data_IF_112098842936
#
_entry.id   IF_112098842936
#
_cell.length_a   1.000
_cell.length_b   1.000
_cell.length_c   1.000
_cell.angle_alpha   90.00
_cell.angle_beta   90.00
_cell.angle_gamma   90.00
#
_symmetry.space_group_name_H-M   'P 1'
#
loop_
_entity.id
_entity.type
_entity.pdbx_description
1 polymer ?
#
# COMPACT_ATOMS: atom_id res chain seq x y z
N UNK A 1 -29.60 7.40 -18.17
CA UNK A 1 -28.04 6.38 -18.88
C UNK A 1 -27.90 5.45 -17.57
N UNK A 2 -27.62 4.30 -18.05
CA UNK A 2 -26.85 3.29 -16.83
C UNK A 2 -25.89 4.05 -17.07
N UNK A 3 -25.33 4.49 -15.62
CA UNK A 3 -23.84 4.52 -15.27
C UNK A 3 -23.14 3.36 -15.72
N UNK A 4 -22.06 3.59 -17.07
CA UNK A 4 -21.07 2.48 -17.34
C UNK A 4 -20.48 2.16 -16.04
N UNK A 5 -20.10 1.05 -16.03
CA UNK A 5 -19.05 0.23 -15.18
C UNK A 5 -17.95 -0.26 -15.49
N UNK A 6 -16.72 0.34 -14.81
CA UNK A 6 -14.99 -0.40 -15.55
C UNK A 6 -15.29 -1.62 -15.60
N UNK A 7 -14.16 -2.05 -16.79
CA UNK A 7 -13.78 -3.51 -16.67
C UNK A 7 -12.70 -2.95 -16.47
N UNK A 8 -12.25 -3.81 -15.34
CA UNK A 8 -10.99 -3.74 -14.10
C UNK A 8 -10.35 -4.77 -14.35
N UNK A 9 -9.20 -4.88 -14.94
CA UNK A 9 -8.53 -6.29 -14.91
C UNK A 9 -7.27 -6.06 -13.97
N UNK A 10 -6.85 -6.22 -12.44
CA UNK A 10 -5.87 -6.46 -11.68
C UNK A 10 -4.38 -6.43 -11.95
N UNK A 11 -4.31 -7.27 -13.04
CA UNK A 11 -3.00 -7.98 -13.23
C UNK A 11 -2.68 -6.85 -14.76
N UNK A 12 -3.68 -6.96 -15.27
CA UNK A 12 -3.36 -5.63 -16.50
C UNK A 12 -2.94 -3.82 -15.83
N UNK A 13 -4.45 -3.70 -15.16
CA UNK A 13 -4.11 -2.50 -14.21
C UNK A 13 -2.37 -2.41 -13.43
N UNK A 14 -1.85 -3.71 -12.75
CA UNK A 14 -1.05 -3.37 -11.79
C UNK A 14 0.51 -3.60 -12.47
N UNK A 15 0.46 -4.17 -14.10
CA UNK A 15 0.97 -4.15 -15.12
C UNK A 15 1.43 -2.26 -15.47
N UNK A 16 0.68 -1.51 -15.96
CA UNK A 16 0.76 -0.18 -16.26
C UNK A 16 1.10 0.80 -15.11
N UNK A 17 0.59 0.28 -14.17
CA UNK A 17 0.80 1.02 -12.93
C UNK A 17 2.40 0.79 -12.51
N UNK A 18 3.27 -0.33 -12.70
CA UNK A 18 4.44 -0.17 -12.32
C UNK A 18 5.58 0.06 -13.44
N UNK A 19 4.54 -0.07 -15.05
CA UNK A 19 5.55 0.54 -15.69
C UNK A 19 5.69 2.35 -15.69
N UNK A 20 4.08 2.73 -16.10
CA UNK A 20 4.57 4.42 -15.34
C UNK A 20 3.10 4.83 -15.32
N UNK A 21 2.52 5.33 -14.07
CA UNK A 21 1.55 5.08 -13.24
C UNK A 21 0.93 6.44 -14.12
N UNK A 22 1.65 7.54 -14.31
CA UNK A 22 1.01 8.70 -15.20
C UNK A 22 0.42 8.35 -16.28
N UNK A 23 0.81 7.27 -17.38
CA UNK A 23 0.34 7.27 -18.37
C UNK A 23 -0.76 6.20 -18.21
N UNK A 24 -1.34 6.34 -17.33
CA UNK A 24 -3.01 5.03 -16.97
C UNK A 24 -4.07 6.32 -18.21
N UNK A 25 -4.52 5.51 -18.67
CA UNK A 25 -5.87 5.92 -19.68
C UNK A 25 -6.92 6.42 -18.01
N UNK A 26 -7.48 7.71 -18.36
CA UNK A 26 -8.31 7.93 -17.33
C UNK A 26 -9.72 8.65 -18.30
N UNK A 27 -10.07 8.06 -19.74
CA UNK A 27 -10.97 9.06 -20.42
C UNK A 27 -12.51 9.21 -19.78
N UNK A 28 -12.79 8.80 -18.71
CA UNK A 28 -14.39 8.99 -18.54
C UNK A 28 -14.01 10.47 -17.34
N UNK A 29 -12.73 10.42 -16.91
CA UNK A 29 -12.83 11.41 -15.98
C UNK A 29 -13.27 12.48 -16.05
N UNK A 30 -13.84 13.44 -15.00
CA UNK A 30 -14.72 14.74 -15.23
C UNK A 30 -14.08 15.43 -16.03
N UNK A 31 -14.87 15.89 -16.70
CA UNK A 31 -14.15 16.86 -18.03
C UNK A 31 -13.41 18.32 -17.34
N UNK A 32 -13.88 18.90 -16.03
CA UNK A 32 -13.19 19.95 -15.31
C UNK A 32 -11.72 19.35 -15.00
N UNK A 33 -11.02 17.90 -14.71
CA UNK A 33 -10.36 17.40 -14.56
C UNK A 33 -9.03 17.51 -15.53
N UNK A 34 -9.49 17.52 -16.87
CA UNK A 34 -8.98 17.56 -18.08
C UNK A 34 -8.13 18.63 -18.75
N UNK A 35 -8.62 19.85 -18.24
CA UNK A 35 -8.52 21.52 -18.24
C UNK A 35 -7.59 21.64 -17.61
N UNK A 36 -6.94 20.64 -16.36
CA UNK A 36 -5.88 21.22 -15.50
C UNK A 36 -4.76 20.05 -16.15
N UNK A 37 -4.73 19.48 -17.09
CA UNK A 37 -3.71 18.22 -17.40
C UNK A 37 -2.44 18.58 -17.90
N UNK A 38 -2.18 20.14 -18.36
CA UNK A 38 -1.36 20.67 -19.17
C UNK A 38 -0.91 22.15 -18.44
N UNK A 39 -1.89 22.53 -17.45
CA UNK A 39 -2.17 23.98 -16.44
C UNK A 39 -2.19 23.37 -14.87
N UNK A 40 -1.28 22.97 -14.11
CA UNK A 40 -0.85 22.38 -13.11
C UNK A 40 -1.49 22.92 -11.71
N UNK A 41 -1.53 24.12 -12.02
CA UNK A 41 -1.26 25.74 -11.19
C UNK A 41 -3.28 25.70 -11.06
N UNK A 42 -3.79 25.44 -11.81
CA UNK A 42 -5.49 25.21 -11.82
C UNK A 42 -6.19 24.20 -11.36
N UNK A 43 -5.50 23.06 -10.57
CA UNK A 43 -6.09 22.36 -10.14
C UNK A 43 -6.29 22.22 -8.61
N UNK A 44 -6.67 23.03 -8.39
CA UNK A 44 -7.36 23.75 -7.22
C UNK A 44 -8.32 22.93 -6.11
N UNK A 45 -8.69 23.64 -5.12
CA UNK A 45 -9.61 22.56 -4.81
C UNK A 45 -11.34 22.80 -4.89
N UNK A 46 -11.11 23.89 -5.73
CA UNK A 46 -12.59 24.67 -6.39
C UNK A 46 -12.51 23.78 -7.56
N UNK A 47 -11.62 23.29 -7.93
CA UNK A 47 -12.01 22.32 -8.91
C UNK A 47 -12.36 20.55 -8.77
N UNK A 48 -10.70 20.42 -7.94
CA UNK A 48 -11.05 18.89 -7.31
C UNK A 48 -12.88 18.84 -6.42
N UNK A 49 -12.75 19.64 -5.53
CA UNK A 49 -14.04 19.39 -4.75
C UNK A 49 -15.38 19.17 -5.11
N UNK A 50 -15.92 19.61 -6.29
CA UNK A 50 -16.82 18.95 -6.86
C UNK A 50 -17.26 17.58 -7.70
N UNK A 51 -15.64 17.55 -7.79
CA UNK A 51 -15.49 16.75 -8.46
C UNK A 51 -15.45 15.32 -7.51
N UNK A 52 -14.95 15.34 -6.06
CA UNK A 52 -14.65 14.15 -5.07
C UNK A 52 -15.70 14.14 -4.63
N UNK A 53 -16.46 15.43 -4.10
CA UNK A 53 -17.74 15.22 -3.15
C UNK A 53 -18.64 14.02 -3.30
N UNK A 54 -18.69 14.18 -5.05
CA UNK A 54 -20.14 13.23 -5.13
C UNK A 54 -19.82 11.56 -5.37
N UNK A 55 -18.12 11.55 -5.20
CA UNK A 55 -18.17 10.34 -5.54
C UNK A 55 -17.89 9.96 -3.82
N UNK A 56 -17.51 10.95 -3.01
CA UNK A 56 -17.55 10.15 -1.52
C UNK A 56 -18.80 9.99 -1.02
N UNK A 57 -20.23 10.70 -1.19
CA UNK A 57 -21.58 10.40 -0.89
C UNK A 57 -21.51 9.17 -1.79
N UNK A 58 -21.75 9.03 -2.50
CA UNK A 58 -21.78 7.68 -3.37
C UNK A 58 -21.70 6.28 -2.76
N UNK A 59 -20.03 6.42 -3.19
CA UNK A 59 -19.43 5.52 -1.86
C UNK A 59 -20.15 5.16 -0.48
N UNK A 60 -20.22 6.37 0.34
CA UNK A 60 -20.77 6.38 1.27
C UNK A 60 -22.10 5.56 1.75
N UNK A 61 -22.68 5.65 0.70
CA UNK A 61 -24.23 4.97 0.17
C UNK A 61 -24.04 3.45 -0.21
N UNK A 62 -23.19 3.63 -1.05
CA UNK A 62 -23.20 1.85 -1.79
C UNK A 62 -21.36 2.38 -1.89
N UNK A 63 -20.28 0.97 -1.57
CA UNK A 63 -19.20 0.84 -1.83
C UNK A 63 -19.19 1.05 -2.96
N UNK A 64 -20.01 -0.08 -4.07
CA UNK A 64 -19.94 -0.61 -5.22
C UNK A 64 -19.64 0.33 -6.26
N UNK A 65 -20.16 1.97 -5.57
CA UNK A 65 -20.14 3.14 -6.58
C UNK A 65 -18.60 3.22 -7.08
N UNK A 66 -17.46 3.08 -6.57
CA UNK A 66 -16.18 3.35 -7.02
C UNK A 66 -16.25 2.60 -8.10
N UNK A 67 -16.70 1.76 -8.64
CA UNK A 67 -16.69 0.89 -10.05
C UNK A 67 -17.18 1.68 -11.32
N UNK A 68 -17.64 2.90 -11.10
CA UNK A 68 -18.55 3.28 -12.04
C UNK A 68 -17.17 4.25 -12.82
N UNK A 69 -17.15 4.49 -14.05
CA UNK A 69 -16.10 4.56 -15.08
C UNK A 69 -15.59 5.75 -14.92
N UNK A 70 -16.54 6.56 -14.69
CA UNK A 70 -16.42 8.33 -14.63
C UNK A 70 -15.79 8.39 -12.91
N UNK A 71 -15.96 7.71 -11.94
CA UNK A 71 -15.70 7.84 -10.78
C UNK A 71 -14.00 7.11 -10.47
N UNK A 72 -14.21 5.97 -11.20
CA UNK A 72 -12.75 5.48 -11.18
C UNK A 72 -11.83 5.91 -12.26
N UNK A 73 -11.92 6.66 -13.06
CA UNK A 73 -10.89 7.51 -14.28
C UNK A 73 -10.81 8.69 -13.19
N UNK A 74 -11.67 9.22 -12.57
CA UNK A 74 -11.45 10.88 -11.65
C UNK A 74 -10.46 10.61 -10.43
N UNK A 75 -10.97 9.13 -10.07
CA UNK A 75 -9.36 9.03 -9.07
C UNK A 75 -7.73 8.42 -9.35
N UNK A 76 -8.51 7.89 -10.68
CA UNK A 76 -7.01 7.45 -10.71
C UNK A 76 -6.26 8.83 -11.63
N UNK A 77 -6.93 9.73 -12.23
CA UNK A 77 -6.44 11.14 -12.49
C UNK A 77 -5.94 12.18 -11.64
N UNK A 78 -6.83 11.97 -10.34
CA UNK A 78 -6.00 13.08 -9.60
C UNK A 78 -4.84 11.96 -8.43
N UNK A 79 -5.13 10.62 -8.64
CA UNK A 79 -3.57 10.21 -8.21
C UNK A 79 -2.53 10.24 -9.11
N UNK A 80 -3.00 10.18 -10.57
CA UNK A 80 -1.48 10.62 -11.91
C UNK A 80 -0.53 12.16 -11.54
N UNK A 81 -1.85 13.01 -10.70
CA UNK A 81 -1.39 14.23 -10.43
C UNK A 81 -1.20 14.60 -9.03
N UNK A 82 -0.39 13.29 -8.28
CA UNK A 82 -0.17 13.00 -6.65
C UNK A 82 1.44 12.78 -6.90
N UNK A 83 2.91 12.59 -6.19
CA UNK A 83 3.29 12.66 -5.83
C UNK A 83 3.50 11.20 -5.86
N UNK A 84 4.45 10.29 -6.77
CA UNK A 84 4.76 9.16 -6.92
C UNK A 84 6.02 8.97 -8.00
N UNK A 85 7.14 7.77 -6.44
CA UNK A 85 8.69 7.78 -6.81
C UNK A 85 8.47 6.68 -7.91
N UNK A 86 8.46 7.10 -8.82
CA UNK A 86 8.89 6.20 -10.44
C UNK A 86 10.09 5.12 -9.76
N UNK A 87 9.29 3.90 -9.30
CA UNK A 87 10.54 2.58 -9.17
C UNK A 87 10.92 2.31 -8.62
N UNK A 88 10.52 1.56 -7.05
CA UNK A 88 11.04 0.44 -6.60
C UNK A 88 10.35 -0.26 -7.03
N UNK A 89 11.03 -1.13 -7.79
CA UNK A 89 11.13 -2.76 -8.35
C UNK A 89 11.00 -3.68 -6.89
N UNK A 90 10.64 -3.90 -6.11
CA UNK A 90 10.89 -4.54 -5.11
C UNK A 90 10.89 -6.54 -5.20
N UNK A 91 10.29 -6.38 -6.53
CA UNK A 91 10.43 -7.87 -6.91
C UNK A 91 11.61 -8.30 -8.62
N UNK A 92 12.60 -8.93 -8.50
CA UNK A 92 12.41 -9.53 -9.82
C UNK A 92 11.53 -9.99 -10.42
N UNK A 93 11.09 -10.07 -11.70
CA UNK A 93 10.14 -10.76 -12.41
C UNK A 93 10.29 -12.47 -11.94
N UNK A 94 9.41 -13.65 -11.92
CA UNK A 94 9.71 -14.76 -11.76
C UNK A 94 9.69 -15.33 -13.13
N UNK A 95 10.92 -16.09 -13.47
CA UNK A 95 11.89 -16.67 -14.37
C UNK A 95 13.15 -16.23 -14.20
N UNK A 96 13.93 -17.77 -13.67
CA UNK A 96 14.79 -18.31 -14.25
C UNK A 96 15.93 -18.70 -12.96
N UNK A 97 16.20 -20.06 -13.15
CA UNK A 97 17.10 -20.53 -12.00
C UNK A 97 18.74 -20.09 -12.60
N UNK A 98 19.85 -19.90 -12.21
CA UNK A 98 20.95 -18.98 -11.79
C UNK A 98 21.50 -20.28 -12.61
N UNK A 99 21.85 -19.86 -14.17
CA UNK A 99 23.06 -20.76 -14.56
C UNK A 99 24.51 -20.53 -14.53
N UNK A 100 25.56 -21.08 -14.37
CA UNK A 100 26.41 -20.52 -13.77
C UNK A 100 27.47 -20.48 -15.06
N UNK A 101 28.18 -19.15 -15.08
CA UNK A 101 29.35 -18.72 -16.20
C UNK A 101 30.23 -17.85 -16.01
N UNK A 102 30.81 -17.85 -15.15
CA UNK A 102 31.98 -17.07 -14.61
C UNK A 102 32.80 -16.51 -16.08
N UNK A 103 32.86 -15.27 -16.70
CA UNK A 103 34.17 -14.68 -17.50
C UNK A 103 34.74 -13.84 -17.52
N UNK A 104 35.97 -13.26 -17.06
CA UNK A 104 36.30 -11.69 -16.78
C UNK A 104 36.41 -11.39 -17.93
N UNK A 105 35.94 -9.51 -17.78
CA UNK A 105 37.60 -8.73 -18.24
C UNK A 105 37.10 -7.66 -18.05
N UNK A 106 37.99 -6.83 -16.57
CA UNK A 106 38.09 -5.52 -17.03
C UNK A 106 38.21 -4.43 -18.20
N UNK A 107 37.59 -3.34 -18.41
CA UNK A 107 38.18 -1.72 -18.05
C UNK A 107 36.97 -1.17 -18.80
N UNK A 108 37.15 0.57 -18.03
CA UNK A 108 37.07 1.29 -18.07
C UNK A 108 35.46 1.93 -18.15
N UNK A 109 34.82 2.84 -16.93
CA UNK A 109 33.96 3.80 -16.67
C UNK A 109 34.28 4.86 -16.55
N UNK A 110 33.20 5.63 -17.70
CA UNK A 110 33.22 7.11 -17.79
C UNK A 110 31.63 7.84 -16.55
N UNK A 111 31.96 9.03 -16.47
CA UNK A 111 31.15 9.35 -15.57
C UNK A 111 29.91 9.28 -16.12
N UNK A 112 28.57 9.06 -15.02
CA UNK A 112 27.27 8.92 -14.73
C UNK A 112 26.48 9.62 -15.89
N UNK A 113 26.16 9.14 -17.19
CA UNK A 113 25.08 10.10 -17.71
C UNK A 113 23.11 9.70 -16.87
N UNK A 114 23.37 8.91 -15.86
CA UNK A 114 22.23 8.83 -14.96
C UNK A 114 21.45 9.68 -14.51
N UNK A 115 22.40 10.73 -13.68
CA UNK A 115 21.73 12.09 -12.43
C UNK A 115 21.25 12.78 -13.63
N UNK A 116 21.49 12.70 -15.06
CA UNK A 116 21.05 14.14 -15.76
C UNK A 116 19.58 13.12 -16.18
N UNK A 117 19.04 12.42 -16.64
CA UNK A 117 18.20 11.00 -16.91
C UNK A 117 16.98 11.54 -15.89
N UNK A 118 17.49 10.96 -14.60
CA UNK A 118 17.11 11.29 -13.44
C UNK A 118 16.57 12.34 -13.14
N UNK A 119 17.22 13.66 -12.78
CA UNK A 119 17.17 15.07 -13.04
C UNK A 119 15.82 15.40 -14.03
N UNK A 120 16.35 14.53 -15.05
CA UNK A 120 14.39 15.08 -16.19
C UNK A 120 13.40 14.25 -16.23
N UNK A 121 13.48 13.30 -15.20
CA UNK A 121 12.95 12.32 -14.51
C UNK A 121 12.26 13.22 -13.48
N UNK A 122 12.34 13.68 -13.19
CA UNK A 122 11.72 14.61 -11.78
C UNK A 122 11.23 15.75 -12.52
N UNK A 123 12.10 16.35 -13.20
CA UNK A 123 11.53 17.77 -14.21
C UNK A 123 10.06 17.40 -15.12
N UNK A 124 8.98 16.60 -15.15
CA UNK A 124 8.44 15.86 -15.73
C UNK A 124 7.19 16.05 -14.78
N UNK A 125 7.16 15.52 -13.49
CA UNK A 125 6.34 15.51 -12.56
C UNK A 125 6.29 16.08 -10.99
N UNK A 126 6.08 17.93 -11.33
CA UNK A 126 5.74 18.38 -9.87
C UNK A 126 4.31 17.92 -9.82
N UNK A 127 4.35 17.60 -8.22
CA UNK A 127 3.54 17.31 -8.03
C UNK A 127 2.38 18.11 -7.65
N UNK A 128 0.89 18.11 -7.90
CA UNK A 128 0.37 19.18 -7.58
C UNK A 128 -0.99 19.11 -7.08
N UNK A 129 -1.82 17.69 -6.74
CA UNK A 129 -2.46 17.34 -6.14
C UNK A 129 -2.26 18.39 -4.18
N UNK A 130 -3.00 18.94 -3.88
CA UNK A 130 -3.33 19.44 -2.75
C UNK A 130 -2.92 18.60 -1.88
N UNK A 131 -2.56 18.56 -0.71
CA UNK A 131 -2.73 17.82 0.70
C UNK A 131 -3.88 17.66 1.14
N UNK A 132 -4.69 18.30 0.96
CA UNK A 132 -6.15 17.95 1.41
C UNK A 132 -7.27 17.38 0.77
N UNK A 133 -7.12 17.29 -0.30
CA UNK A 133 -7.39 16.39 -1.59
C UNK A 133 -6.62 15.02 -2.01
N UNK A 134 -6.09 14.87 -1.43
CA UNK A 134 -5.04 13.77 -1.25
C UNK A 134 -5.27 13.47 -0.10
N UNK A 135 -5.47 13.73 1.22
CA UNK A 135 -6.12 13.63 2.59
C UNK A 135 -7.80 12.59 1.81
N UNK A 136 -8.64 13.41 1.55
CA UNK A 136 -9.82 13.40 1.28
C UNK A 136 -9.95 11.92 0.60
N UNK A 137 -9.20 11.85 -0.50
CA UNK A 137 -8.90 10.49 -1.23
C UNK A 137 -8.40 9.39 -0.74
N UNK A 138 -7.65 9.59 0.28
CA UNK A 138 -7.43 8.53 1.03
C UNK A 138 -8.49 8.13 2.12
N UNK A 139 -8.99 8.97 2.77
CA UNK A 139 -10.08 8.73 3.33
C UNK A 139 -11.61 7.92 3.09
N UNK A 140 -11.85 8.70 1.43
CA UNK A 140 -12.82 8.06 0.73
C UNK A 140 -12.29 6.70 0.64
N UNK A 141 -11.24 5.93 0.10
CA UNK A 141 -10.94 5.19 -0.31
C UNK A 141 -10.64 3.94 0.60
N UNK A 142 -10.23 4.15 2.13
CA UNK A 142 -10.14 3.94 3.37
C UNK A 142 -11.46 3.57 3.70
N UNK A 143 -12.34 4.27 3.85
CA UNK A 143 -13.97 3.98 3.76
C UNK A 143 -14.55 3.07 3.29
N UNK A 144 -14.75 3.31 2.07
CA UNK A 144 -15.49 2.55 0.88
C UNK A 144 -14.80 0.90 1.12
N UNK A 145 -13.30 0.46 1.34
CA UNK A 145 -12.79 -0.47 1.61
C UNK A 145 -12.81 -1.15 2.82
N UNK A 146 -13.12 -0.05 4.29
CA UNK A 146 -13.99 -1.00 5.91
C UNK A 146 -15.37 -1.55 5.20
N UNK A 147 -16.36 -0.39 4.88
CA UNK A 147 -17.56 -0.84 4.56
C UNK A 147 -17.54 -1.92 3.48
N UNK A 148 -16.62 -2.29 2.30
CA UNK A 148 -16.88 -3.44 1.58
C UNK A 148 -16.12 -5.06 2.87
N UNK A 149 -15.78 -4.43 3.23
CA UNK A 149 -15.40 -5.68 4.19
C UNK A 149 -15.67 -5.95 5.57
N UNK A 150 -16.66 -4.74 5.74
CA UNK A 150 -18.57 -5.59 6.81
C UNK A 150 -19.39 -5.93 5.99
N UNK A 151 -19.60 -6.03 4.99
CA UNK A 151 -20.42 -6.94 3.66
C UNK A 151 -20.05 -7.99 3.70
N UNK A 152 -19.16 -8.24 3.20
CA UNK A 152 -18.03 -9.61 3.08
C UNK A 152 -18.55 -10.01 4.36
N UNK A 153 -18.02 -10.10 5.76
CA UNK A 153 -18.00 -10.48 6.73
C UNK A 153 -19.66 -10.85 7.07
N UNK A 154 -20.56 -10.03 6.74
CA UNK A 154 -22.29 -10.22 6.56
C UNK A 154 -22.19 -11.64 5.76
N UNK A 155 -22.18 -11.67 4.37
CA UNK A 155 -22.40 -12.35 3.14
C UNK A 155 -21.45 -14.40 3.26
N UNK A 156 -20.29 -13.99 4.17
CA UNK A 156 -19.15 -15.04 4.08
C UNK A 156 -20.69 -16.30 4.87
N UNK A 157 -21.39 -15.55 5.66
CA UNK A 157 -22.66 -16.73 6.23
C UNK A 157 -23.30 -17.42 5.21
N UNK A 158 -23.64 -17.52 4.21
CA UNK A 158 -23.84 -17.68 3.01
C UNK A 158 -23.24 -18.12 1.61
N UNK A 159 -22.64 -19.21 1.87
CA UNK A 159 -21.38 -19.66 1.18
C UNK A 159 -21.62 -20.23 -0.14
N UNK A 160 -22.92 -20.51 -0.80
CA UNK A 160 -23.46 -21.13 -2.10
C UNK A 160 -23.86 -19.85 -3.19
N UNK A 161 -23.18 -18.80 -2.98
CA UNK A 161 -23.74 -17.12 -3.93
C UNK A 161 -22.38 -16.76 -4.62
N UNK A 162 -22.01 -17.56 -5.54
CA UNK A 162 -20.78 -17.20 -6.54
C UNK A 162 -20.59 -16.06 -7.04
N UNK A 163 -21.92 -15.81 -7.47
CA UNK A 163 -21.92 -14.20 -7.83
C UNK A 163 -21.35 -12.75 -6.84
N UNK A 164 -22.12 -12.96 -5.59
CA UNK A 164 -21.86 -12.11 -4.73
C UNK A 164 -20.45 -12.43 -4.23
N UNK A 165 -19.46 -13.43 -4.31
CA UNK A 165 -18.37 -13.75 -3.81
C UNK A 165 -18.02 -12.89 -5.11
N UNK A 166 -18.10 -13.39 -6.54
CA UNK A 166 -17.31 -12.55 -7.54
C UNK A 166 -17.03 -11.13 -7.40
N UNK A 167 -18.50 -10.54 -7.01
CA UNK A 167 -18.80 -9.02 -6.86
C UNK A 167 -17.79 -8.86 -5.85
N UNK A 168 -17.92 -9.42 -4.37
CA UNK A 168 -16.81 -9.08 -3.31
C UNK A 168 -15.66 -8.66 -3.77
N UNK A 169 -15.26 -9.67 -4.64
CA UNK A 169 -13.46 -10.24 -4.83
C UNK A 169 -13.26 -9.05 -5.83
N UNK A 170 -14.10 -8.43 -7.01
CA UNK A 170 -13.64 -7.09 -7.56
C UNK A 170 -14.08 -5.72 -7.10
N UNK A 171 -14.34 -5.79 -5.89
CA UNK A 171 -14.43 -4.33 -5.14
C UNK A 171 -13.00 -4.57 -4.36
N UNK A 172 -12.70 -5.71 -3.88
CA UNK A 172 -11.51 -5.60 -3.00
C UNK A 172 -10.58 -5.48 -3.83
N UNK A 173 -10.18 -6.36 -5.41
CA UNK A 173 -9.00 -5.60 -6.06
C UNK A 173 -9.12 -3.97 -6.86
N UNK A 174 -10.27 -3.32 -6.95
CA UNK A 174 -10.33 -1.76 -6.98
C UNK A 174 -10.14 -1.41 -5.98
N UNK A 175 -10.59 -1.16 -4.78
CA UNK A 175 -10.07 -1.00 -3.54
C UNK A 175 -8.46 -1.01 -2.98
N UNK A 176 -8.11 -2.21 -3.42
CA UNK A 176 -6.66 -2.54 -2.94
C UNK A 176 -5.84 -1.75 -3.80
N UNK A 177 -6.05 -1.68 -5.20
CA UNK A 177 -5.12 -0.85 -6.34
C UNK A 177 -5.20 0.38 -5.72
N UNK A 178 -6.11 0.79 -5.45
CA UNK A 178 -6.26 2.40 -4.90
C UNK A 178 -5.74 2.93 -3.79
N UNK A 179 -5.91 1.77 -2.96
CA UNK A 179 -5.41 1.56 -1.48
C UNK A 179 -3.81 1.44 -1.66
N UNK A 180 -3.15 1.06 -2.67
CA UNK A 180 -2.24 0.58 -2.91
C UNK A 180 -1.22 2.11 -3.42
N UNK A 181 -1.84 2.20 -4.16
CA UNK A 181 -1.30 3.95 -4.75
C UNK A 181 -1.42 5.00 -4.22
N UNK A 182 -2.85 5.22 -3.66
CA UNK A 182 -3.25 6.13 -2.51
C UNK A 182 -2.02 6.47 -1.49
N UNK A 183 -1.60 5.66 -0.96
CA UNK A 183 -0.82 4.82 0.35
C UNK A 183 0.70 5.37 -0.18
N UNK A 184 1.62 5.39 -1.55
CA UNK A 184 2.59 5.61 -2.16
C UNK A 184 2.54 6.76 -2.54
N UNK A 185 1.65 7.24 -2.93
CA UNK A 185 1.57 9.25 -2.86
C UNK A 185 1.27 10.01 -1.51
N UNK A 186 1.03 8.68 -0.70
CA UNK A 186 1.04 9.97 0.62
C UNK A 186 2.09 9.94 1.45
N UNK A 187 3.12 9.03 1.11
CA UNK A 187 4.03 8.87 1.67
C UNK A 187 5.29 9.32 0.53
N UNK A 188 5.60 9.06 -0.44
CA UNK A 188 6.32 10.17 -1.11
C UNK A 188 5.86 11.81 -0.51
N UNK A 189 4.70 12.13 -0.76
CA UNK A 189 4.68 13.40 0.06
C UNK A 189 4.54 14.09 1.19
N UNK A 190 4.63 13.15 2.03
CA UNK A 190 5.34 12.90 3.27
C UNK A 190 7.00 12.99 3.51
N UNK A 191 7.46 12.70 2.66
CA UNK A 191 9.16 12.99 2.78
C UNK A 191 9.36 14.30 1.48
N UNK A 192 8.96 14.96 1.30
CA UNK A 192 9.18 15.98 0.31
C UNK A 192 9.32 16.79 1.10
N UNK A 193 8.67 16.82 2.58
CA UNK A 193 9.13 17.72 3.57
C UNK A 193 10.24 17.11 4.60
N UNK A 194 10.94 16.31 4.47
CA UNK A 194 12.25 15.78 5.34
C UNK A 194 13.49 16.43 4.60
N UNK A 195 13.27 16.69 3.48
CA UNK A 195 14.74 17.21 2.70
C UNK A 195 14.52 18.61 2.94
N UNK A 196 13.62 19.77 2.89
CA UNK A 196 13.55 21.00 3.57
C UNK A 196 14.10 21.40 4.82
N UNK A 197 14.74 20.91 5.37
CA UNK A 197 15.37 21.57 6.77
C UNK A 197 16.52 22.41 6.26
N UNK A 198 16.73 23.41 6.34
CA UNK A 198 18.16 23.85 6.61
C UNK A 198 18.80 23.43 7.60
N UNK A 199 19.85 23.04 7.17
CA UNK A 199 21.38 21.98 7.86
C UNK A 199 21.84 23.73 8.87
N UNK A 200 20.81 23.67 10.09
CA UNK A 200 21.62 24.76 10.90
C UNK A 200 22.78 24.83 11.42
N UNK A 201 23.48 25.13 11.27
CA UNK A 201 24.87 26.09 11.62
C UNK A 201 24.64 27.53 11.92
N UNK A 202 24.77 27.33 13.48
CA UNK A 202 24.62 28.53 14.19
C UNK A 202 23.63 29.19 15.31
N UNK A 203 24.18 29.32 16.38
CA UNK A 203 24.12 29.42 17.87
C UNK A 203 23.48 31.20 17.53
N UNK A 204 22.51 31.65 17.89
CA UNK A 204 21.84 32.91 17.58
C UNK A 204 20.33 32.71 18.71
N UNK A 205 20.43 33.82 19.36
CA UNK A 205 18.98 34.17 20.37
C UNK A 205 17.78 34.49 19.51
N UNK A 206 16.74 33.97 20.59
CA UNK A 206 15.13 33.77 19.52
C UNK A 206 15.00 35.17 19.57
N UNK A 207 14.01 35.85 18.49
CA UNK A 207 13.66 37.36 18.10
C UNK A 207 11.86 36.42 17.95
N UNK A 208 11.35 36.99 18.82
CA UNK A 208 9.65 37.08 18.97
C UNK A 208 9.43 37.99 17.94
N UNK A 209 9.12 37.61 16.88
CA UNK A 209 7.88 37.45 15.94
C UNK A 209 8.05 37.04 14.86
N UNK A 210 7.26 35.77 14.43
CA UNK A 210 7.04 34.78 13.03
C UNK A 210 5.51 35.46 12.52
N UNK A 211 5.83 35.76 11.15
CA UNK A 211 4.03 36.10 10.24
C UNK A 211 3.51 34.93 10.62
N UNK A 212 2.11 35.49 10.44
CA UNK A 212 0.97 34.58 10.57
C UNK A 212 1.15 33.85 8.77
N UNK A 213 1.09 32.78 8.85
CA UNK A 213 1.56 32.05 7.53
C UNK A 213 2.28 30.48 7.49
N UNK A 214 2.27 30.19 8.75
CA UNK A 214 2.93 29.22 8.96
C UNK A 214 1.77 27.77 7.96
N UNK A 215 2.18 27.46 6.84
CA UNK A 215 1.24 26.63 6.42
C UNK A 215 1.21 25.21 7.46
N UNK A 216 -0.44 24.59 7.98
CA UNK A 216 -0.03 23.66 9.03
C UNK A 216 0.80 22.33 8.25
N UNK A 217 1.54 22.06 9.43
CA UNK A 217 2.18 20.76 9.05
C UNK A 217 1.49 19.67 8.50
N UNK A 218 0.92 19.20 7.50
CA UNK A 218 0.27 17.94 7.09
C UNK A 218 0.64 16.79 7.67
N UNK A 219 0.39 16.09 8.39
CA UNK A 219 0.27 14.71 8.95
C UNK A 219 -0.23 13.98 9.24
N UNK A 220 0.00 12.59 8.29
CA UNK A 220 -0.97 11.77 7.78
C UNK A 220 -0.52 10.72 8.40
N UNK A 221 -0.17 10.50 9.96
CA UNK A 221 0.34 9.50 10.73
C UNK A 221 -1.38 8.71 11.51
N UNK A 222 -1.64 9.81 11.51
CA UNK A 222 -3.48 9.12 12.02
C UNK A 222 -4.60 8.48 10.92
N UNK A 223 -4.35 8.65 9.64
CA UNK A 223 -4.55 8.37 8.71
C UNK A 223 -3.97 6.92 8.57
N UNK A 224 -2.52 7.07 8.02
CA UNK A 224 -2.04 5.75 8.13
C UNK A 224 -2.08 4.91 8.67
N UNK A 225 -2.76 5.07 10.34
CA UNK A 225 -2.59 4.21 11.01
C UNK A 225 -3.92 3.26 11.02
N UNK A 226 -5.06 4.38 10.47
CA UNK A 226 -6.55 4.07 10.49
C UNK A 226 -6.34 3.26 9.08
N UNK A 227 -5.65 3.85 7.97
CA UNK A 227 -5.59 2.38 6.98
C UNK A 227 -4.94 0.97 7.11
N UNK A 228 -3.54 0.65 8.22
CA UNK A 228 -3.57 -0.09 8.41
C UNK A 228 -4.28 -1.40 9.33
N UNK A 229 -5.34 -0.16 10.05
CA UNK A 229 -6.15 -0.88 10.35
C UNK A 229 -7.15 -1.78 9.82
N UNK A 230 -7.70 -0.84 8.87
CA UNK A 230 -8.77 -1.21 7.46
C UNK A 230 -8.19 -2.30 7.01
N UNK A 231 -6.66 -2.25 6.87
CA UNK A 231 -5.52 -3.59 6.04
C UNK A 231 -5.58 -4.97 7.39
N UNK A 232 -5.81 -4.93 8.51
CA UNK A 232 -5.52 -5.59 9.41
C UNK A 232 -7.13 -6.20 9.20
N UNK A 233 -8.33 -5.31 9.44
CA UNK A 233 -9.91 -5.59 8.74
C UNK A 233 -9.81 -7.04 7.96
N UNK A 234 -9.56 -6.54 6.57
CA UNK A 234 -9.74 -7.25 5.67
C UNK A 234 -9.03 -8.74 5.66
N UNK A 235 -8.00 -8.14 6.01
CA UNK A 235 -6.87 -9.58 6.34
C UNK A 235 -7.84 -10.44 7.40
N UNK A 236 -8.72 -10.23 8.09
CA UNK A 236 -9.92 -10.95 8.98
C UNK A 236 -10.36 -11.99 8.12
N UNK A 237 -10.49 -11.61 7.12
CA UNK A 237 -11.85 -12.00 6.16
C UNK A 237 -11.43 -13.28 5.71
N UNK A 238 -12.00 -14.88 5.48
CA UNK A 238 -11.42 -16.07 4.64
C UNK A 238 -11.29 -15.40 3.66
N UNK A 239 -9.85 -14.94 3.08
CA UNK A 239 -9.89 -14.78 1.73
C UNK A 239 -9.92 -15.69 0.71
N UNK A 240 -9.29 -17.40 1.24
CA UNK A 240 -9.79 -18.56 0.67
C UNK A 240 -10.81 -18.30 -0.04
N UNK A 241 -11.91 -18.14 0.08
CA UNK A 241 -12.99 -18.46 -0.35
C UNK A 241 -13.70 -17.55 -1.14
N UNK A 242 -13.32 -16.07 -1.36
CA UNK A 242 -12.76 -14.94 -2.24
C UNK A 242 -12.17 -15.21 -3.35
N UNK A 243 -10.84 -15.12 -3.54
CA UNK A 243 -9.92 -15.73 -4.12
C UNK A 243 -9.76 -17.23 -4.48
N UNK A 244 -10.61 -17.66 -5.19
CA UNK A 244 -10.03 -19.25 -5.79
C UNK A 244 -9.12 -19.81 -5.81
N UNK A 245 -7.88 -19.19 -6.63
CA UNK A 245 -6.78 -19.41 -6.66
C UNK A 245 -5.59 -19.00 -5.88
N UNK A 246 -4.51 -19.76 -5.91
CA UNK A 246 -3.58 -19.07 -4.71
C UNK A 246 -2.85 -17.81 -5.58
N UNK A 247 -2.66 -17.88 -6.34
CA UNK A 247 -2.27 -16.85 -7.60
C UNK A 247 -3.29 -15.79 -6.93
N UNK A 248 -4.43 -15.57 -7.71
CA UNK A 248 -4.87 -14.16 -7.35
C UNK A 248 -4.87 -13.67 -5.54
N UNK A 249 -5.22 -14.83 -5.34
CA UNK A 249 -4.91 -14.16 -3.69
C UNK A 249 -3.50 -13.84 -3.01
N UNK A 250 -2.44 -14.08 -3.89
CA UNK A 250 -1.13 -13.65 -3.27
C UNK A 250 -0.44 -12.33 -3.90
N UNK A 251 -1.50 -12.02 -5.38
CA UNK A 251 -1.43 -10.61 -5.80
C UNK A 251 -2.29 -9.38 -5.03
N UNK A 252 -3.83 -10.05 -4.10
CA UNK A 252 -4.22 -9.35 -3.49
C UNK A 252 -3.56 -8.97 -2.42
N UNK A 253 -3.05 -9.87 -1.74
CA UNK A 253 -2.56 -9.67 -0.57
C UNK A 253 -1.34 -8.60 -0.63
N UNK A 254 -0.54 -9.12 -1.69
CA UNK A 254 0.60 -8.23 -2.40
C UNK A 254 -0.14 -6.71 -1.95
N UNK A 255 -0.77 -6.55 -2.98
CA UNK A 255 -1.52 -4.82 -2.83
C UNK A 255 -1.66 -4.23 -1.63
N UNK A 256 -1.94 -5.19 -0.24
CA UNK A 256 -2.29 -4.39 0.98
C UNK A 256 -0.56 -4.55 1.12
N UNK A 257 0.31 -5.33 1.30
CA UNK A 257 1.40 -5.53 1.94
C UNK A 257 2.64 -4.93 1.32
N UNK A 258 2.61 -4.65 0.44
CA UNK A 258 3.65 -4.00 -0.49
C UNK A 258 3.58 -2.59 0.13
N UNK A 259 2.46 -1.54 0.54
CA UNK A 259 2.75 -0.32 0.81
C UNK A 259 3.19 -0.24 2.32
N UNK A 260 2.74 -1.76 3.08
CA UNK A 260 3.24 -1.65 4.44
C UNK A 260 4.63 -1.77 4.72
N UNK A 261 5.14 -2.31 3.41
CA UNK A 261 6.72 -2.58 3.17
C UNK A 261 7.08 -1.22 3.05
N UNK A 262 6.74 -0.44 2.10
CA UNK A 262 7.04 1.14 1.65
C UNK A 262 6.73 1.76 3.31
N UNK A 263 6.07 2.02 3.76
CA UNK A 263 6.02 3.00 5.31
C UNK A 263 7.10 2.28 6.04
N UNK A 264 7.86 0.72 6.66
CA UNK A 264 8.31 0.33 7.11
C UNK A 264 9.94 1.53 6.36
N UNK A 265 10.24 1.43 5.36
CA UNK A 265 11.29 1.84 4.55
C UNK A 265 11.52 3.31 5.29
N UNK A 266 10.81 4.32 5.40
CA UNK A 266 10.61 5.12 6.21
C UNK A 266 10.99 5.44 7.22
N UNK A 267 12.11 6.05 7.41
CA UNK A 267 13.16 6.67 8.86
C UNK A 267 12.36 7.46 9.86
N UNK A 268 11.39 8.32 9.27
CA UNK A 268 10.50 8.69 9.88
C UNK A 268 9.43 8.02 10.51
N UNK A 269 8.52 7.41 9.81
CA UNK A 269 7.53 6.55 9.94
C UNK A 269 7.99 5.20 11.19
N UNK A 270 9.34 4.27 11.28
CA UNK A 270 9.73 3.47 11.28
C UNK A 270 9.76 3.96 13.02
N UNK A 271 10.00 5.35 13.85
CA UNK A 271 10.41 5.55 14.33
C UNK A 271 9.10 5.84 15.38
N UNK A 272 8.09 6.06 14.72
CA UNK A 272 6.89 5.76 15.50
C UNK A 272 6.85 4.61 15.74
N UNK A 273 6.88 4.11 16.93
CA UNK A 273 6.03 3.27 17.36
C UNK A 273 5.02 2.58 17.70
N UNK A 274 3.43 3.18 17.50
CA UNK A 274 2.38 2.68 16.61
C UNK A 274 2.18 2.80 15.63
N UNK A 275 2.85 3.53 14.56
CA UNK A 275 3.03 3.05 13.11
C UNK A 275 3.25 1.88 13.33
N UNK A 276 4.97 1.45 13.47
CA UNK A 276 5.32 -0.06 13.61
C UNK A 276 4.60 -0.92 14.21
N UNK A 277 3.96 -0.97 14.99
CA UNK A 277 3.17 -2.06 15.87
C UNK A 277 1.72 -2.65 14.24
N UNK A 278 1.21 -1.11 13.99
CA UNK A 278 0.53 -1.41 12.85
C UNK A 278 0.73 -2.03 11.99
N UNK A 279 1.99 -1.27 11.42
CA UNK A 279 2.88 -2.37 10.49
C UNK A 279 2.98 -4.08 10.62
N UNK A 280 3.57 -4.06 11.60
CA UNK A 280 3.76 -5.28 12.13
C UNK A 280 2.74 -6.26 12.21
N UNK A 281 1.50 -5.81 12.55
CA UNK A 281 0.29 -6.11 12.62
C UNK A 281 -0.50 -6.71 11.42
N UNK A 282 -0.40 -6.22 10.25
CA UNK A 282 -0.33 -6.47 8.79
C UNK A 282 0.30 -7.18 8.42
N UNK A 283 1.07 -7.43 8.85
CA UNK A 283 2.14 -8.35 8.53
C UNK A 283 2.06 -9.68 8.77
N UNK A 284 1.92 -9.91 10.25
CA UNK A 284 1.65 -11.06 10.77
C UNK A 284 0.76 -11.44 10.37
N UNK A 285 -0.67 -10.82 10.36
CA UNK A 285 -2.10 -11.48 9.89
C UNK A 285 -1.66 -11.94 8.68
N UNK A 286 -1.13 -11.38 7.46
CA UNK A 286 -0.82 -11.77 5.77
C UNK A 286 -0.35 -13.21 6.01
N UNK A 287 1.34 -13.07 6.61
CA UNK A 287 1.75 -14.51 7.12
C UNK A 287 0.54 -15.48 7.74
N UNK A 288 0.12 -14.98 8.97
CA UNK A 288 -0.63 -16.39 9.89
C UNK A 288 -1.77 -16.68 9.14
N UNK A 289 -2.31 -15.95 8.59
CA UNK A 289 -3.63 -16.59 7.87
C UNK A 289 -3.89 -16.28 6.72
N UNK A 290 -2.64 -15.76 5.82
CA UNK A 290 -3.26 -16.04 4.12
C UNK A 290 -1.55 -16.35 3.35
N UNK A 291 -0.74 -16.89 4.22
CA UNK A 291 0.53 -17.49 3.19
C UNK A 291 1.90 -16.66 3.14
N UNK A 292 1.68 -15.55 3.48
CA UNK A 292 2.42 -14.37 3.17
C UNK A 292 4.03 -14.65 3.37
N UNK A 293 4.21 -15.68 4.00
CA UNK A 293 5.38 -16.09 4.36
C UNK A 293 6.83 -15.96 3.84
N UNK A 294 6.66 -16.56 2.35
CA UNK A 294 7.67 -15.93 1.57
C UNK A 294 7.97 -14.71 1.10
N UNK A 295 7.01 -14.33 0.52
CA UNK A 295 7.36 -13.13 0.29
C UNK A 295 7.64 -11.91 1.25
N UNK A 296 7.06 -12.36 2.62
CA UNK A 296 7.87 -11.33 3.59
C UNK A 296 9.30 -11.43 3.77
N UNK A 297 9.61 -12.75 3.85
CA UNK A 297 10.89 -13.32 3.57
C UNK A 297 11.86 -11.85 2.64
N UNK A 298 11.38 -12.16 1.50
CA UNK A 298 12.51 -11.23 0.24
C UNK A 298 12.66 -9.55 0.93
N UNK A 299 10.95 -9.23 1.55
CA UNK A 299 11.05 -7.56 1.47
C UNK A 299 11.45 -7.54 2.58
N UNK A 300 11.57 -7.98 4.06
CA UNK A 300 11.91 -7.83 5.38
C UNK A 300 13.39 -7.80 4.89
N UNK A 301 14.06 -6.66 4.82
CA UNK A 301 15.61 -5.65 5.04
C UNK A 301 15.92 -6.43 6.63
N UNK A 302 17.03 -7.42 6.76
CA UNK A 302 18.02 -7.51 7.88
C UNK A 302 17.18 -6.54 9.34
N UNK A 303 17.12 -5.43 8.93
CA UNK A 303 16.92 -4.49 9.91
C UNK A 303 15.93 -4.45 11.18
N UNK A 304 15.30 -4.95 10.12
CA UNK A 304 13.72 -5.22 10.68
C UNK A 304 13.22 -6.78 10.52
N UNK A 305 13.83 -7.72 10.28
CA UNK A 305 13.32 -9.31 10.69
C UNK A 305 13.68 -9.84 11.74
N UNK A 306 14.49 -9.26 12.52
CA UNK A 306 14.84 -9.69 14.42
C UNK A 306 13.17 -9.41 14.67
N UNK A 307 12.52 -8.41 14.89
CA UNK A 307 11.60 -7.54 15.12
C UNK A 307 10.59 -7.79 14.89
N UNK A 308 10.33 -8.06 13.19
CA UNK A 308 8.87 -9.01 13.62
C UNK A 308 9.25 -10.94 13.62
N UNK A 309 10.23 -11.10 13.63
CA UNK A 309 10.25 -12.38 13.98
C UNK A 309 9.77 -12.81 15.29
N UNK A 310 10.15 -11.71 16.52
CA UNK A 310 9.60 -12.04 17.85
C UNK A 310 8.24 -11.54 18.20
N UNK A 311 7.88 -10.62 17.21
CA UNK A 311 6.44 -10.38 16.93
C UNK A 311 5.58 -11.64 16.27
N UNK A 312 6.33 -12.65 15.33
CA UNK A 312 5.72 -13.44 14.68
C UNK A 312 5.27 -14.61 16.00
N UNK A 313 6.95 -15.21 16.55
CA UNK A 313 6.88 -15.85 17.44
C UNK A 313 6.13 -15.63 18.84
N UNK A 314 5.49 -14.30 19.11
CA UNK A 314 4.51 -14.19 20.07
C UNK A 314 3.14 -14.64 19.38
N UNK A 315 2.90 -14.74 18.10
CA UNK A 315 1.60 -15.06 18.21
C UNK A 315 1.50 -16.60 17.71
N UNK A 316 2.70 -17.61 17.57
CA UNK A 316 2.23 -19.14 17.75
C UNK A 316 1.70 -19.47 18.60
N UNK A 317 1.71 -18.89 20.10
CA UNK A 317 0.44 -19.61 20.77
C UNK A 317 -0.48 -18.62 20.76
N UNK A 318 -0.98 -18.74 19.70
CA UNK A 318 -2.37 -17.86 19.85
C UNK A 318 -2.98 -18.72 18.37
N UNK A 319 -2.05 -19.39 17.62
CA UNK A 319 -2.72 -20.23 16.11
C UNK A 319 -3.98 -21.01 16.93
N UNK A 320 -5.07 -20.89 15.80
CA UNK A 320 -6.28 -21.73 16.14
C UNK A 320 -6.18 -23.30 15.45
N UNK A 321 -5.56 -23.27 14.27
CA UNK A 321 -4.48 -24.28 13.75
C UNK A 321 -3.41 -24.53 13.61
N UNK A 322 -3.40 -26.22 13.45
CA UNK A 322 -2.35 -26.04 12.91
C UNK A 322 -1.43 -25.83 11.46
N UNK A 323 -2.22 -24.92 11.13
CA UNK A 323 -1.84 -24.84 9.54
C UNK A 323 -1.44 -23.41 9.59
N UNK A 324 -2.40 -22.49 10.77
CA UNK A 324 -1.98 -21.22 10.99
C UNK A 324 -0.59 -21.12 11.95
N UNK A 325 -0.10 -22.58 12.55
CA UNK A 325 0.93 -22.71 13.44
C UNK A 325 1.95 -22.83 12.25
N UNK A 326 1.87 -23.75 11.72
CA UNK A 326 2.61 -24.19 10.30
C UNK A 326 3.51 -23.05 9.32
N UNK A 327 2.19 -22.38 8.77
CA UNK A 327 2.75 -20.65 7.89
C UNK A 327 3.33 -19.93 8.90
N UNK A 328 2.95 -19.39 10.15
CA UNK A 328 3.86 -18.86 11.48
C UNK A 328 5.33 -18.55 11.12
N UNK A 329 5.50 -20.70 11.37
CA UNK A 329 6.80 -21.06 11.97
C UNK A 329 7.62 -21.11 10.83
N UNK A 330 6.89 -21.58 9.66
CA UNK A 330 7.77 -21.80 8.32
C UNK A 330 8.25 -20.59 7.75
N UNK A 331 7.46 -18.95 8.32
CA UNK A 331 7.92 -17.88 8.17
C UNK A 331 8.84 -17.58 8.53
N UNK A 332 9.05 -17.52 10.31
CA UNK A 332 10.24 -17.61 11.35
C UNK A 332 11.09 -18.40 10.70
N UNK A 333 11.37 -19.46 10.16
CA UNK A 333 12.46 -20.40 9.62
C UNK A 333 12.77 -19.54 8.40
N UNK A 334 12.09 -18.56 7.50
CA UNK A 334 12.94 -17.97 6.33
C UNK A 334 13.56 -16.73 6.95
N UNK A 335 12.76 -16.13 8.15
CA UNK A 335 13.24 -14.82 8.29
C UNK A 335 14.91 -14.75 9.02
N UNK A 336 15.82 -13.73 8.60
CA UNK A 336 17.46 -14.08 9.06
C UNK A 336 17.29 -13.19 10.96
N UNK A 337 16.85 -14.25 11.80
CA UNK A 337 16.64 -13.04 12.89
C UNK A 337 17.42 -14.07 13.93
N UNK A 338 18.25 -15.72 13.62
CA UNK A 338 19.05 -15.86 14.60
C UNK A 338 18.77 -16.17 16.16
N UNK A 339 17.41 -16.06 16.37
CA UNK A 339 17.33 -16.22 17.73
C UNK A 339 16.77 -17.55 18.04
N UNK A 340 17.74 -17.83 19.11
CA UNK A 340 17.42 -19.33 19.46
C UNK A 340 16.06 -19.92 20.35
N UNK A 341 15.68 -18.99 21.05
CA UNK A 341 14.33 -19.33 21.60
C UNK A 341 13.29 -20.01 20.49
N UNK A 342 13.21 -19.04 19.96
CA UNK A 342 12.17 -18.92 18.72
C UNK A 342 12.17 -20.36 18.25
N UNK A 343 13.87 -20.60 17.73
CA UNK A 343 14.38 -22.21 16.84
C UNK A 343 13.66 -22.86 18.25
N UNK A 344 13.71 -23.21 18.94
CA UNK A 344 13.41 -23.47 20.05
C UNK A 344 11.91 -23.68 20.44
N UNK A 345 11.30 -22.80 20.11
CA UNK A 345 9.53 -22.83 19.96
C UNK A 345 9.40 -23.73 19.17
N UNK A 346 9.86 -23.26 17.74
CA UNK A 346 9.46 -24.01 16.55
C UNK A 346 10.27 -25.32 16.47
N UNK A 347 11.12 -25.56 17.21
CA UNK A 347 11.41 -26.80 17.32
C UNK A 347 9.83 -28.21 18.16
N UNK A 348 9.19 -27.42 19.51
CA UNK A 348 8.80 -28.05 20.17
C UNK A 348 7.56 -28.06 19.46
N UNK A 349 7.14 -27.68 18.26
CA UNK A 349 5.66 -28.20 17.46
C UNK A 349 4.52 -27.45 17.68
N UNK A 350 3.32 -27.48 17.11
CA UNK A 350 1.75 -26.76 17.47
C UNK A 350 1.12 -27.31 18.88
N UNK A 351 1.01 -27.05 19.64
CA UNK A 351 -0.18 -27.69 20.97
C UNK A 351 -1.03 -27.15 21.17
N UNK A 352 -2.24 -27.68 20.90
CA UNK A 352 -3.42 -27.62 21.44
C UNK A 352 -3.82 -27.73 23.31
N UNK A 353 -3.54 -26.23 23.18
CA UNK A 353 -3.86 -26.32 25.21
C UNK A 353 -5.06 -26.15 24.84
N UNK A 354 -6.17 -27.19 25.25
CA UNK A 354 -7.20 -27.59 26.12
C UNK A 354 -7.49 -27.10 27.41
N UNK A 355 -8.23 -25.90 27.29
CA UNK A 355 -8.63 -25.45 28.66
C UNK A 355 -9.98 -26.14 28.66
N UNK A 356 -9.66 -27.06 30.11
CA UNK A 356 -10.15 -27.63 30.93
C UNK A 356 -11.63 -26.68 31.71
#
# INVERSE_FOLDING_TARGET
>A
MAMESITFDINEALKHYMSDPASIPTPEADGALFDCENEPDALTNAVIDPVLNPIVDAVAENPEAITRASYMDSLQFLLKCAPTSPGQSVFPSSSEPPSSSASSSAAGRPPSNDTVSELFNLSRYASYLPTHALSKLFDLVMSGLAAEADAILHDLESPDDQETLAHHKHLLEVYGFLLQWTVAAVETKAAEKSSAQPVARGRGKPKKNAPKGQEAVWDSSAQLQAALDTMCKVLKLKLSKIFLTTSERDTFIGLLTRPVYLVLESEQRVKSTSIRMHAFKVLCMAVKHHGHGYAAQINIKDKHARQLADKLAARLARCDTERQWNDVAFALGLLPHKNEEIARVVGEGFKLVQVA
#
